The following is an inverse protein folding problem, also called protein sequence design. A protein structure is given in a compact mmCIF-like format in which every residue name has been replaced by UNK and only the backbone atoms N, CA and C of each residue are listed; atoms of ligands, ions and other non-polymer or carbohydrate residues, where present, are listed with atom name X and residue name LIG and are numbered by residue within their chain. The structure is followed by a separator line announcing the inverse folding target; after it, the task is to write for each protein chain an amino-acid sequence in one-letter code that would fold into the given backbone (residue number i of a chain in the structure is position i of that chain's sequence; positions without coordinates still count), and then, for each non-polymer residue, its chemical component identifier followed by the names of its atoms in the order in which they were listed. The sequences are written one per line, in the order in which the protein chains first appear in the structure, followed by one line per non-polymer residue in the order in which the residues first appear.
data_IF_639471959001
#
_entry.id   IF_639471959001
#
_cell.length_a   1.000
_cell.length_b   1.000
_cell.length_c   1.000
_cell.angle_alpha   90.00
_cell.angle_beta   90.00
_cell.angle_gamma   90.00
#
_symmetry.space_group_name_H-M   'P 1'
#
loop_
_entity.id
_entity.type
_entity.pdbx_description
1 polymer ?
#
# COMPACT_ATOMS: atom_id res chain seq x y z
N UNK A 1 -50.50 -35.30 -14.15
CA UNK A 1 -51.51 -36.58 -13.98
C UNK A 1 -52.26 -36.90 -14.83
N UNK A 2 -52.64 -38.20 -15.03
CA UNK A 2 -53.97 -38.64 -15.17
C UNK A 2 -55.01 -38.42 -14.76
N UNK A 3 -56.10 -37.74 -15.05
CA UNK A 3 -57.12 -37.09 -14.23
C UNK A 3 -58.56 -38.53 -14.66
N UNK A 4 -58.51 -39.42 -15.66
CA UNK A 4 -60.02 -40.35 -15.96
C UNK A 4 -59.65 -40.69 -17.15
N UNK A 5 -60.76 -41.11 -17.26
CA UNK A 5 -61.72 -41.69 -18.75
C UNK A 5 -62.85 -40.51 -19.30
N UNK A 6 -62.65 -40.36 -20.51
CA UNK A 6 -64.27 -39.98 -20.86
C UNK A 6 -64.57 -40.78 -22.21
N UNK A 7 -66.04 -40.97 -22.28
CA UNK A 7 -66.62 -41.16 -20.77
C UNK A 7 -66.63 -41.96 -20.01
N UNK A 8 -66.81 -41.67 -18.56
CA UNK A 8 -66.38 -42.53 -17.29
C UNK A 8 -66.87 -44.39 -18.08
N UNK A 9 -65.25 -44.93 -17.57
CA UNK A 9 -65.21 -46.41 -17.68
C UNK A 9 -66.64 -47.09 -17.36
N UNK A 10 -67.70 -47.79 -18.03
CA UNK A 10 -68.77 -48.45 -17.41
C UNK A 10 -68.78 -50.15 -18.00
N UNK A 11 -69.63 -50.92 -17.51
CA UNK A 11 -69.61 -52.19 -17.95
C UNK A 11 -69.94 -52.03 -19.79
N UNK A 12 -69.10 -53.39 -20.13
CA UNK A 12 -69.25 -53.11 -21.69
C UNK A 12 -70.82 -53.60 -22.02
N UNK A 13 -71.55 -53.23 -23.02
CA UNK A 13 -72.87 -53.16 -23.36
C UNK A 13 -72.98 -52.91 -24.82
N UNK A 14 -72.43 -52.41 -25.39
CA UNK A 14 -71.69 -51.89 -27.33
C UNK A 14 -70.24 -51.82 -26.42
N UNK A 15 -69.77 -51.76 -28.47
CA UNK A 15 -68.82 -51.21 -28.17
C UNK A 15 -68.52 -49.15 -27.91
N UNK A 16 -67.06 -49.10 -27.37
CA UNK A 16 -66.94 -47.75 -26.53
C UNK A 16 -65.65 -47.62 -27.14
N UNK A 17 -65.59 -46.25 -26.86
CA UNK A 17 -64.41 -45.63 -27.11
C UNK A 17 -64.05 -44.47 -25.88
N UNK A 18 -62.94 -44.92 -25.30
CA UNK A 18 -62.72 -44.10 -24.02
C UNK A 18 -61.41 -43.65 -24.25
N UNK A 19 -61.12 -41.78 -24.12
CA UNK A 19 -60.19 -41.13 -24.21
C UNK A 19 -59.85 -40.41 -22.56
N UNK A 20 -58.23 -40.88 -22.94
CA UNK A 20 -57.78 -40.42 -21.58
C UNK A 20 -57.43 -39.21 -21.42
N UNK A 21 -57.80 -38.57 -20.53
CA UNK A 21 -58.14 -37.11 -19.85
C UNK A 21 -56.56 -36.91 -19.17
N UNK A 22 -55.81 -35.71 -19.32
CA UNK A 22 -54.83 -35.23 -17.95
C UNK A 22 -54.94 -34.12 -17.74
N UNK A 23 -54.25 -33.84 -16.23
CA UNK A 23 -54.19 -32.96 -15.64
C UNK A 23 -52.45 -32.23 -15.82
N UNK A 24 -52.40 -31.16 -16.85
CA UNK A 24 -50.93 -30.83 -16.92
C UNK A 24 -50.83 -30.11 -15.73
N UNK A 25 -49.49 -30.20 -15.15
CA UNK A 25 -49.10 -29.82 -14.16
C UNK A 25 -47.69 -29.16 -14.32
N UNK A 26 -47.35 -28.11 -14.16
CA UNK A 26 -45.35 -27.44 -14.57
C UNK A 26 -44.99 -27.53 -13.93
N UNK A 27 -43.64 -28.46 -13.89
CA UNK A 27 -42.57 -28.77 -13.26
C UNK A 27 -41.57 -27.42 -12.97
N UNK A 28 -41.49 -27.30 -11.64
CA UNK A 28 -40.60 -26.49 -10.94
C UNK A 28 -39.22 -26.86 -11.08
N UNK A 29 -38.12 -26.24 -11.08
CA UNK A 29 -36.63 -26.02 -11.42
C UNK A 29 -35.99 -25.73 -10.04
N UNK A 30 -35.05 -25.91 -9.68
CA UNK A 30 -33.81 -25.55 -8.67
C UNK A 30 -33.06 -24.23 -9.19
N UNK A 31 -33.19 -23.03 -9.20
CA UNK A 31 -31.93 -22.23 -9.24
C UNK A 31 -32.01 -21.74 -8.03
N UNK A 32 -30.60 -21.61 -8.05
CA UNK A 32 -29.29 -21.13 -7.35
C UNK A 32 -28.88 -19.66 -7.60
N UNK A 33 -28.79 -18.77 -6.57
CA UNK A 33 -28.15 -17.54 -6.99
C UNK A 33 -26.73 -17.45 -5.99
N UNK A 34 -25.61 -17.28 -6.32
CA UNK A 34 -24.60 -17.61 -5.71
C UNK A 34 -23.46 -15.82 -5.89
N UNK A 35 -23.69 -15.01 -4.65
CA UNK A 35 -22.87 -13.85 -4.87
C UNK A 35 -21.82 -14.00 -3.89
N UNK A 36 -20.81 -13.76 -3.73
CA UNK A 36 -19.47 -13.96 -3.49
C UNK A 36 -19.79 -12.80 -1.66
N UNK A 37 -19.26 -13.57 -1.29
CA UNK A 37 -19.34 -13.14 0.50
C UNK A 37 -20.70 -13.29 1.16
N UNK A 38 -21.51 -13.86 0.22
CA UNK A 38 -23.50 -13.95 1.05
C UNK A 38 -23.26 -15.78 0.42
N UNK A 39 -24.42 -15.79 1.40
CA UNK A 39 -25.01 -17.18 1.45
C UNK A 39 -26.12 -17.11 -0.02
N UNK A 40 -26.30 -18.66 -0.55
CA UNK A 40 -26.56 -18.84 -2.07
C UNK A 40 -27.97 -18.93 -1.38
N UNK A 41 -28.69 -17.63 -2.37
CA UNK A 41 -30.27 -18.33 -2.33
C UNK A 41 -30.79 -19.03 -3.60
N UNK A 42 -31.76 -19.44 -2.70
CA UNK A 42 -31.87 -20.95 -3.44
C UNK A 42 -33.65 -20.41 -3.96
N UNK A 43 -34.30 -21.01 -4.87
CA UNK A 43 -35.94 -20.72 -5.53
C UNK A 43 -36.14 -21.92 -6.39
N UNK A 44 -37.79 -21.89 -6.30
CA UNK A 44 -37.98 -23.61 -7.02
C UNK A 44 -39.07 -22.40 -7.97
N UNK A 45 -38.62 -22.40 -9.84
CA UNK A 45 -39.19 -21.37 -10.16
C UNK A 45 -39.58 -22.21 -11.19
N UNK A 46 -41.02 -21.95 -12.05
CA UNK A 46 -41.66 -22.99 -13.07
C UNK A 46 -41.07 -23.10 -14.42
N UNK A 47 -40.85 -24.42 -15.51
CA UNK A 47 -40.54 -24.13 -16.63
C UNK A 47 -41.06 -23.25 -17.15
N UNK A 48 -39.97 -22.65 -18.41
CA UNK A 48 -40.36 -21.22 -19.16
C UNK A 48 -40.49 -20.04 -18.20
N UNK A 49 -40.61 -19.71 -17.10
CA UNK A 49 -40.42 -18.69 -16.35
C UNK A 49 -39.07 -17.43 -16.17
N UNK A 50 -38.95 -16.84 -16.51
CA UNK A 50 -37.13 -16.06 -16.06
C UNK A 50 -37.13 -15.40 -14.68
N UNK A 51 -36.36 -16.16 -14.09
CA UNK A 51 -36.23 -16.64 -12.73
C UNK A 51 -35.23 -14.50 -12.16
N UNK A 52 -36.00 -14.26 -10.77
CA UNK A 52 -35.43 -12.86 -10.77
C UNK A 52 -34.72 -12.81 -9.42
N UNK A 53 -33.49 -11.94 -9.24
CA UNK A 53 -32.64 -12.45 -8.07
C UNK A 53 -33.55 -11.53 -6.99
N UNK A 54 -34.14 -10.50 -7.41
CA UNK A 54 -35.24 -9.11 -6.89
C UNK A 54 -34.24 -8.09 -6.11
N UNK A 55 -33.23 -7.99 -6.02
CA UNK A 55 -32.41 -6.55 -5.81
C UNK A 55 -31.11 -6.65 -6.43
N UNK A 56 -30.32 -5.61 -6.49
CA UNK A 56 -29.35 -5.32 -7.22
C UNK A 56 -27.83 -6.52 -6.36
N UNK A 57 -27.32 -6.84 -6.53
CA UNK A 57 -26.32 -7.65 -5.83
C UNK A 57 -25.39 -6.89 -5.27
N UNK A 58 -24.84 -6.88 -3.80
CA UNK A 58 -23.86 -5.92 -3.28
C UNK A 58 -22.08 -6.73 -3.00
N UNK A 59 -21.32 -6.38 -2.94
CA UNK A 59 -20.34 -7.27 -2.72
C UNK A 59 -19.44 -6.42 -2.04
N UNK A 60 -19.11 -6.62 -0.36
CA UNK A 60 -18.27 -6.12 0.83
C UNK A 60 -17.13 -5.71 0.10
N UNK A 61 -16.15 -4.32 0.02
CA UNK A 61 -15.10 -3.57 -0.43
C UNK A 61 -14.03 -4.27 0.41
N UNK A 62 -12.40 -4.74 -0.01
CA UNK A 62 -11.58 -4.68 0.67
C UNK A 62 -10.52 -3.23 0.52
N UNK A 63 -9.51 -3.60 1.54
CA UNK A 63 -8.76 -3.13 1.31
C UNK A 63 -8.25 -2.76 -0.31
N UNK A 64 -7.51 -3.61 -1.28
CA UNK A 64 -7.02 -3.45 -2.60
C UNK A 64 -7.95 -3.39 -3.87
N UNK A 65 -9.74 -3.62 -3.54
CA UNK A 65 -10.56 -3.26 -4.35
C UNK A 65 -11.82 -2.95 -4.18
N UNK A 66 -12.30 -1.87 -4.43
CA UNK A 66 -14.48 -1.82 -4.59
C UNK A 66 -14.62 -2.51 -5.80
N UNK A 67 -15.81 -2.80 -5.15
CA UNK A 67 -16.57 -4.19 -6.34
C UNK A 67 -18.00 -3.02 -6.87
N UNK A 68 -18.48 -3.35 -8.16
CA UNK A 68 -20.11 -3.27 -8.20
C UNK A 68 -20.42 -4.13 -9.45
N UNK A 69 -21.34 -4.55 -9.56
CA UNK A 69 -22.29 -5.63 -9.74
C UNK A 69 -22.14 -5.17 -11.32
N UNK A 70 -21.63 -6.62 -12.07
CA UNK A 70 -21.18 -6.35 -13.55
C UNK A 70 -22.78 -7.38 -14.39
N UNK A 71 -22.44 -8.19 -13.68
CA UNK A 71 -23.56 -9.28 -14.92
C UNK A 71 -23.85 -10.36 -14.24
N UNK A 72 -24.86 -11.10 -14.40
CA UNK A 72 -25.05 -12.49 -14.00
C UNK A 72 -24.10 -13.68 -14.90
N UNK A 73 -23.52 -14.77 -14.46
CA UNK A 73 -23.41 -15.87 -15.41
C UNK A 73 -23.48 -17.17 -14.78
N UNK A 74 -24.15 -17.82 -15.96
CA UNK A 74 -24.52 -17.60 -17.16
C UNK A 74 -25.53 -16.04 -17.36
N UNK A 75 -25.51 -15.60 -18.47
CA UNK A 75 -27.39 -14.77 -18.60
C UNK A 75 -28.32 -15.64 -18.54
N UNK A 76 -29.06 -14.93 -17.73
CA UNK A 76 -30.70 -15.11 -17.21
C UNK A 76 -31.70 -15.51 -18.28
N UNK A 77 -32.31 -16.39 -18.29
CA UNK A 77 -32.94 -16.82 -19.30
C UNK A 77 -34.13 -17.86 -18.61
N UNK A 78 -35.20 -18.04 -19.53
CA UNK A 78 -36.08 -19.06 -19.51
C UNK A 78 -35.78 -20.11 -18.72
N UNK A 79 -36.19 -20.98 -17.64
CA UNK A 79 -35.97 -21.95 -16.79
C UNK A 79 -36.02 -22.95 -17.58
N UNK A 80 -35.60 -24.04 -17.99
CA UNK A 80 -35.48 -25.26 -18.78
C UNK A 80 -35.21 -26.59 -17.86
N UNK A 81 -34.48 -26.36 -16.55
CA UNK A 81 -33.51 -26.80 -16.01
C UNK A 81 -33.46 -26.71 -14.98
N UNK A 82 -32.54 -27.28 -13.76
CA UNK A 82 -32.09 -26.40 -12.89
C UNK A 82 -30.88 -25.96 -12.96
N UNK A 83 -30.43 -24.66 -12.45
CA UNK A 83 -29.40 -23.80 -13.20
C UNK A 83 -29.14 -23.14 -11.45
N UNK A 84 -27.56 -22.75 -12.07
CA UNK A 84 -27.16 -21.79 -11.12
C UNK A 84 -26.31 -20.30 -12.00
N UNK A 85 -27.02 -19.15 -10.82
CA UNK A 85 -26.61 -18.09 -11.59
C UNK A 85 -25.32 -17.78 -10.60
N UNK A 86 -24.28 -16.77 -10.72
CA UNK A 86 -23.10 -16.28 -10.33
C UNK A 86 -23.25 -14.82 -10.65
N UNK A 87 -23.22 -13.57 -9.57
CA UNK A 87 -22.95 -12.75 -9.48
C UNK A 87 -21.24 -12.24 -10.33
N UNK A 88 -20.96 -11.71 -11.29
CA UNK A 88 -20.01 -11.24 -11.67
C UNK A 88 -19.72 -9.64 -11.56
N UNK A 89 -18.44 -8.91 -11.11
CA UNK A 89 -17.77 -7.65 -10.49
C UNK A 89 -16.70 -7.08 -11.48
N UNK A 90 -17.48 -5.66 -11.47
CA UNK A 90 -16.25 -4.78 -11.95
C UNK A 90 -15.38 -5.09 -10.81
N UNK A 91 -13.83 -4.45 -10.76
CA UNK A 91 -13.22 -4.69 -9.57
C UNK A 91 -12.44 -3.04 -10.32
N UNK A 92 -12.48 -1.86 -8.99
CA UNK A 92 -11.29 -0.53 -9.29
C UNK A 92 -10.57 -0.80 -7.62
N UNK A 93 -9.24 -0.82 -8.34
CA UNK A 93 -8.75 -0.68 -7.51
C UNK A 93 -8.22 0.39 -6.53
N UNK A 94 -8.16 0.46 -5.23
CA UNK A 94 -8.37 1.36 -4.23
C UNK A 94 -7.00 2.15 -4.36
N UNK A 95 -7.20 3.96 -4.10
CA UNK A 95 -6.30 4.30 -3.98
C UNK A 95 -6.48 4.81 -2.68
N UNK A 96 -5.60 5.01 -2.33
CA UNK A 96 -4.73 5.64 -1.13
C UNK A 96 -4.27 7.15 -0.78
N UNK A 97 -4.49 8.23 0.42
CA UNK A 97 -4.02 9.36 0.46
C UNK A 97 -2.59 9.26 1.23
N UNK A 98 -1.17 9.20 0.75
CA UNK A 98 0.25 9.82 0.62
C UNK A 98 -0.02 10.96 0.99
N UNK A 99 0.60 11.70 2.31
CA UNK A 99 1.38 12.68 2.81
C UNK A 99 2.46 13.15 3.21
N UNK A 100 3.10 13.72 2.54
CA UNK A 100 4.60 13.81 2.68
C UNK A 100 4.73 15.11 3.57
N UNK A 101 5.56 15.03 4.64
CA UNK A 101 5.91 16.65 5.74
C UNK A 101 7.05 16.74 5.78
N UNK A 102 7.20 18.37 6.11
CA UNK A 102 8.73 18.30 7.04
C UNK A 102 8.00 19.05 8.41
N UNK A 103 8.01 18.22 9.44
CA UNK A 103 7.42 18.80 10.81
C UNK A 103 5.89 18.73 10.58
N UNK A 104 5.24 19.93 10.56
CA UNK A 104 3.84 20.65 11.02
C UNK A 104 3.79 20.74 9.49
N UNK A 105 4.69 20.91 8.29
CA UNK A 105 4.41 21.77 6.77
C UNK A 105 4.02 20.39 6.03
N UNK A 106 3.02 20.38 5.80
CA UNK A 106 2.37 19.32 4.39
C UNK A 106 3.04 20.36 3.17
N UNK A 107 4.08 18.90 2.70
CA UNK A 107 5.17 19.32 1.01
C UNK A 107 4.06 18.86 0.38
N UNK A 108 3.48 17.50 0.17
CA UNK A 108 3.00 16.97 -0.99
C UNK A 108 1.76 15.88 -0.30
N UNK A 109 0.94 16.29 -0.92
CA UNK A 109 -0.38 14.72 -0.71
C UNK A 109 -0.74 14.86 -2.49
N UNK A 110 -0.87 13.18 -2.26
CA UNK A 110 -0.98 12.60 -3.31
C UNK A 110 -2.21 11.12 -3.29
N UNK A 111 -2.53 10.26 -4.69
CA UNK A 111 -3.69 9.50 -4.50
C UNK A 111 -2.50 8.14 -5.08
N UNK A 112 -1.93 7.31 -4.32
CA UNK A 112 -1.09 6.24 -4.91
C UNK A 112 -2.22 4.24 -5.00
N UNK A 113 -1.67 4.29 -6.16
CA UNK A 113 -2.79 2.63 -5.71
C UNK A 113 -2.26 1.67 -4.65
N UNK A 114 -3.22 0.86 -4.07
CA UNK A 114 -3.04 -0.02 -3.22
C UNK A 114 -1.36 -1.07 -4.02
N UNK A 115 -0.85 -1.45 -2.93
CA UNK A 115 0.62 -2.36 -3.50
C UNK A 115 1.30 -1.50 -3.82
N UNK A 116 0.98 -0.15 -4.24
CA UNK A 116 2.32 0.55 -5.20
C UNK A 116 3.29 1.15 -3.64
N UNK A 117 4.31 1.03 -4.12
CA UNK A 117 4.97 1.90 -3.23
C UNK A 117 5.37 3.33 -3.34
N UNK A 118 5.44 4.19 -2.12
CA UNK A 118 5.26 5.45 -2.80
C UNK A 118 6.73 5.94 -2.94
N UNK A 119 6.87 7.09 -3.86
CA UNK A 119 7.77 8.03 -4.32
C UNK A 119 7.62 9.17 -3.71
N UNK A 120 8.59 10.42 -3.31
CA UNK A 120 8.38 11.51 -3.10
C UNK A 120 9.02 12.22 -4.43
N UNK A 121 7.94 12.97 -5.38
CA UNK A 121 8.49 13.98 -6.56
C UNK A 121 8.31 14.79 -5.92
N UNK A 122 8.39 15.70 -5.30
CA UNK A 122 8.43 17.32 -4.56
C UNK A 122 9.75 17.71 -4.67
N UNK A 123 10.17 19.23 -4.62
CA UNK A 123 11.53 19.77 -3.92
C UNK A 123 12.04 18.96 -3.01
N UNK A 124 13.13 18.51 -2.87
CA UNK A 124 14.12 17.94 -2.16
C UNK A 124 13.70 18.79 -0.47
N UNK A 125 13.28 18.46 0.44
CA UNK A 125 13.78 19.26 2.03
C UNK A 125 15.03 20.02 2.34
N UNK A 126 15.47 20.37 2.71
CA UNK A 126 16.65 21.58 2.52
C UNK A 126 16.68 22.01 4.25
N UNK A 127 17.97 21.26 4.87
CA UNK A 127 17.98 22.48 6.16
C UNK A 127 19.91 22.56 5.80
N UNK A 128 20.30 23.34 6.26
CA UNK A 128 21.71 24.10 6.61
C UNK A 128 22.23 22.62 7.23
N UNK A 129 23.37 22.33 7.18
CA UNK A 129 24.08 21.01 7.90
C UNK A 129 23.21 19.75 8.06
N UNK A 130 22.51 19.16 7.52
CA UNK A 130 21.33 18.44 8.04
C UNK A 130 21.35 17.34 6.73
N UNK A 131 21.34 16.25 6.88
CA UNK A 131 20.62 15.61 5.83
C UNK A 131 19.04 15.01 6.27
N UNK A 132 18.41 14.33 5.58
CA UNK A 132 16.99 13.80 5.80
C UNK A 132 16.59 12.21 5.91
N UNK A 133 16.04 11.61 6.08
CA UNK A 133 15.11 10.22 5.72
C UNK A 133 14.11 10.65 5.97
N UNK A 134 13.02 9.65 5.42
CA UNK A 134 11.60 9.61 5.60
C UNK A 134 11.08 8.60 6.58
N UNK A 135 10.32 9.19 7.37
CA UNK A 135 9.71 8.29 9.07
C UNK A 135 8.39 8.13 9.09
N UNK A 136 8.01 7.33 8.96
CA UNK A 136 8.32 5.78 8.52
C UNK A 136 8.95 5.21 7.58
N UNK A 137 9.70 4.29 7.40
CA UNK A 137 10.44 3.62 6.58
C UNK A 137 9.25 3.38 5.41
N UNK A 138 9.58 3.66 3.78
CA UNK A 138 8.37 4.19 2.83
C UNK A 138 8.40 2.47 2.54
N UNK A 139 7.15 1.86 2.47
CA UNK A 139 6.49 0.41 2.00
C UNK A 139 5.57 0.93 1.29
N UNK A 140 4.70 -0.28 0.69
CA UNK A 140 3.55 -0.59 -0.12
C UNK A 140 2.32 0.05 0.36
N UNK A 141 1.64 0.66 0.07
CA UNK A 141 0.61 1.47 0.17
C UNK A 141 -0.84 0.43 0.76
N UNK A 142 -0.92 0.28 1.82
CA UNK A 142 -2.38 -0.66 2.07
C UNK A 142 -3.36 -0.03 2.98
N UNK A 143 -2.67 1.34 2.99
CA UNK A 143 -3.74 2.49 3.86
C UNK A 143 -3.56 4.22 3.40
N UNK A 144 -4.38 4.82 4.36
CA UNK A 144 -3.42 6.17 4.40
C UNK A 144 -2.47 6.50 4.58
N UNK A 145 -1.28 7.03 4.20
CA UNK A 145 0.23 7.18 4.91
C UNK A 145 0.63 8.38 5.44
N UNK A 146 1.62 8.59 5.85
CA UNK A 146 2.18 9.89 6.61
C UNK A 146 3.52 9.41 6.66
N UNK A 147 4.58 10.33 5.51
CA UNK A 147 5.93 10.03 5.73
C UNK A 147 6.52 11.48 6.06
N UNK A 148 7.41 11.63 7.28
CA UNK A 148 7.58 12.61 7.96
C UNK A 148 9.16 13.21 7.60
N UNK A 149 9.91 14.37 7.51
CA UNK A 149 11.56 14.04 7.44
C UNK A 149 11.80 13.95 8.97
N UNK A 150 12.74 13.21 9.00
CA UNK A 150 13.49 12.75 9.95
C UNK A 150 15.14 13.57 9.83
N UNK A 151 15.34 14.54 10.46
CA UNK A 151 16.28 15.49 10.10
C UNK A 151 17.92 14.95 10.92
N UNK A 152 19.01 14.27 10.42
CA UNK A 152 19.71 14.18 11.30
C UNK A 152 21.08 14.93 10.52
N UNK A 153 21.89 15.52 11.93
CA UNK A 153 22.81 16.36 11.38
C UNK A 153 24.08 15.86 10.51
N UNK A 154 24.78 16.82 10.16
CA UNK A 154 25.83 16.09 8.92
C UNK A 154 27.25 16.10 9.94
N UNK A 155 28.35 15.29 9.92
CA UNK A 155 29.11 14.79 10.66
C UNK A 155 30.67 15.11 9.48
N UNK A 156 31.12 16.21 9.91
CA UNK A 156 32.46 15.92 9.31
C UNK A 156 34.11 15.34 9.71
N UNK A 157 34.67 14.71 8.77
CA UNK A 157 36.03 14.18 9.30
C UNK A 157 36.87 14.88 9.49
N UNK A 158 37.96 15.73 10.98
CA UNK A 158 38.57 16.77 11.01
C UNK A 158 39.92 15.62 11.44
N UNK A 159 40.93 16.20 10.42
CA UNK A 159 42.23 15.35 10.48
C UNK A 159 42.87 16.34 11.18
N UNK A 160 43.92 16.30 12.27
CA UNK A 160 44.99 16.78 12.28
C UNK A 160 46.32 16.72 11.13
N UNK A 161 47.27 17.80 10.80
CA UNK A 161 48.52 17.37 10.77
C UNK A 161 49.53 18.13 10.78
N UNK A 162 50.26 17.74 11.88
CA UNK A 162 51.56 18.68 12.12
C UNK A 162 52.89 18.71 10.97
N UNK A 163 53.13 19.76 10.71
CA UNK A 163 54.00 20.05 10.21
C UNK A 163 55.54 19.12 10.14
N UNK A 164 55.87 18.71 9.35
CA UNK A 164 57.49 18.14 9.64
C UNK A 164 58.37 19.24 8.91
N UNK A 165 59.46 18.57 9.10
CA UNK A 165 60.84 19.22 8.56
C UNK A 165 61.26 18.34 7.52
N UNK A 166 63.01 18.65 6.90
CA UNK A 166 62.94 18.38 5.40
C UNK A 166 63.38 16.75 5.91
N UNK A 167 63.61 16.25 6.76
CA UNK A 167 63.75 14.99 6.91
C UNK A 167 62.78 13.96 7.91
N UNK A 168 61.74 14.62 7.44
CA UNK A 168 60.37 14.19 7.85
C UNK A 168 59.82 13.98 9.44
N UNK A 169 60.63 14.48 10.12
CA UNK A 169 60.30 14.54 11.86
C UNK A 169 59.51 15.82 12.13
N UNK A 170 58.87 15.13 12.75
CA UNK A 170 57.59 16.20 13.97
C UNK A 170 57.98 16.53 14.92
N UNK A 171 58.38 18.00 15.26
CA UNK A 171 58.50 18.70 16.30
C UNK A 171 57.61 19.32 17.17
N UNK A 172 56.21 18.91 17.04
CA UNK A 172 55.11 19.06 18.29
C UNK A 172 53.84 17.79 17.90
N UNK A 173 53.09 18.00 18.67
CA UNK A 173 51.79 17.41 18.54
C UNK A 173 50.54 18.34 18.53
N UNK A 174 49.34 18.16 17.77
CA UNK A 174 48.42 18.46 17.71
C UNK A 174 47.22 17.32 18.58
N UNK A 175 46.47 18.25 19.75
CA UNK A 175 45.18 17.34 20.07
C UNK A 175 43.93 18.45 19.73
N UNK A 176 42.97 17.43 19.16
CA UNK A 176 41.73 17.87 18.96
C UNK A 176 40.89 17.30 19.58
N UNK A 177 39.82 18.15 20.29
CA UNK A 177 38.95 18.10 21.71
C UNK A 177 37.60 18.42 20.94
N UNK A 178 36.56 17.47 21.07
CA UNK A 178 35.47 18.08 20.57
C UNK A 178 34.58 17.23 19.21
N UNK A 179 35.75 16.00 19.20
CA UNK A 179 35.56 15.15 18.60
C UNK A 179 35.01 13.74 19.09
N UNK A 180 33.78 13.00 18.26
CA UNK A 180 33.29 11.81 18.63
C UNK A 180 34.09 10.36 18.10
N UNK A 181 33.61 9.37 18.59
CA UNK A 181 34.94 8.14 18.37
C UNK A 181 35.59 8.22 17.02
N UNK A 182 35.01 8.27 16.06
CA UNK A 182 35.31 8.01 14.38
C UNK A 182 36.26 9.52 14.26
N UNK A 183 36.13 10.74 14.77
CA UNK A 183 37.13 11.68 14.54
C UNK A 183 36.55 12.65 13.84
N UNK A 184 35.12 12.37 13.92
CA UNK A 184 34.17 13.53 13.47
C UNK A 184 33.76 14.44 14.14
N UNK A 185 33.83 15.65 13.98
CA UNK A 185 32.49 16.84 13.64
C UNK A 185 31.16 17.23 13.58
N UNK A 186 30.22 17.61 14.37
CA UNK A 186 28.88 17.92 13.76
C UNK A 186 28.85 19.29 13.36
N UNK A 187 28.36 19.07 12.08
CA UNK A 187 28.23 20.39 11.64
C UNK A 187 28.28 22.06 12.80
N UNK A 188 28.60 22.57 12.35
CA UNK A 188 28.76 23.97 13.33
C UNK A 188 29.13 23.81 14.53
N UNK A 189 29.97 22.59 15.03
CA UNK A 189 30.49 22.43 16.67
C UNK A 189 31.28 22.52 16.44
N UNK A 190 32.24 23.60 17.55
CA UNK A 190 33.45 24.00 18.22
C UNK A 190 34.29 23.04 18.06
N UNK A 191 35.60 23.24 17.46
CA UNK A 191 37.41 22.44 17.73
C UNK A 191 38.18 22.25 18.60
N UNK A 192 38.36 22.08 19.66
CA UNK A 192 38.97 23.06 20.47
C UNK A 192 40.38 22.32 19.64
N UNK A 193 41.06 23.22 19.08
CA UNK A 193 42.75 22.78 19.20
C UNK A 193 43.68 23.29 20.06
N UNK A 194 44.45 22.29 20.57
CA UNK A 194 45.26 22.11 21.52
C UNK A 194 46.39 21.79 20.80
N UNK A 195 48.08 22.95 20.45
CA UNK A 195 48.79 21.78 20.14
C UNK A 195 50.26 21.95 20.85
N UNK A 196 50.57 21.49 21.34
CA UNK A 196 52.60 21.07 21.88
C UNK A 196 53.63 20.90 21.51
N UNK A 197 54.53 21.91 21.59
CA UNK A 197 55.73 21.63 21.46
C UNK A 197 56.36 20.80 21.70
N UNK A 198 57.24 20.05 20.96
CA UNK A 198 58.57 19.06 22.06
C UNK A 198 59.19 20.38 22.27
N UNK A 199 60.08 19.25 23.61
CA UNK A 199 61.38 20.14 24.21
C UNK A 199 62.25 20.56 22.88
N UNK A 200 62.73 22.05 23.31
CA UNK A 200 63.36 22.66 22.59
C UNK A 200 62.56 23.45 21.09
N UNK A 201 61.60 23.31 21.44
CA UNK A 201 60.73 24.06 19.67
C UNK A 201 60.16 24.79 20.97
N UNK A 202 59.24 25.77 19.51
CA UNK A 202 58.19 26.79 20.16
C UNK A 202 57.57 26.79 18.85
N UNK A 203 56.02 26.87 19.33
CA UNK A 203 54.53 27.20 18.09
C UNK A 203 54.83 28.20 17.60
N UNK A 204 55.21 28.16 16.33
CA UNK A 204 55.32 29.13 15.56
C UNK A 204 53.63 29.65 14.24
N UNK A 205 53.13 28.90 14.25
CA UNK A 205 51.87 29.24 13.29
C UNK A 205 51.35 27.83 13.64
N UNK A 206 49.51 28.08 13.37
CA UNK A 206 48.74 27.16 13.44
C UNK A 206 47.91 27.47 12.10
N UNK A 207 47.40 26.33 11.36
CA UNK A 207 46.59 27.23 10.35
C UNK A 207 45.35 25.90 10.53
N UNK A 208 44.13 26.47 9.41
CA UNK A 208 43.04 25.52 9.16
C UNK A 208 42.89 26.03 7.63
N UNK A 209 42.58 24.87 7.21
CA UNK A 209 42.31 25.53 5.59
C UNK A 209 43.56 26.06 4.98
N UNK A 210 44.62 26.36 5.23
CA UNK A 210 45.26 27.25 5.00
C UNK A 210 45.67 28.75 5.28
N UNK A 211 44.75 28.49 6.21
CA UNK A 211 44.44 29.97 7.06
C UNK A 211 44.88 30.45 8.30
N UNK A 212 45.80 31.29 8.72
CA UNK A 212 46.37 31.46 9.86
C UNK A 212 45.00 31.57 10.94
N UNK A 213 45.64 30.60 12.40
CA UNK A 213 44.34 30.99 13.47
C UNK A 213 45.81 31.42 14.53
N UNK A 214 46.89 31.32 14.48
CA UNK A 214 47.64 31.50 15.45
C UNK A 214 47.38 32.54 16.12
N UNK A 215 46.31 33.22 17.67
CA UNK A 215 46.37 33.71 18.42
C UNK A 215 47.52 34.34 19.12
N UNK A 216 48.13 35.69 19.40
CA UNK A 216 48.82 36.23 20.01
C UNK A 216 49.06 35.83 21.48
N UNK A 217 49.98 35.30 21.68
CA UNK A 217 50.42 34.70 23.22
C UNK A 217 50.64 36.06 23.93
N UNK A 218 49.51 36.56 24.97
CA UNK A 218 49.72 37.43 25.57
C UNK A 218 50.27 37.11 27.06
#
# INVERSE_FOLDING_TARGET
TFAGWTPEVIAATADAEYTATFTPTTRSYKITWVVAGKENKEEDVEYGVTPEYGEMPTREATAEYTYTFKEWSPEIAAVTGTQTYTATWNEVKNKYTVTWKDGNNTLKTEQIAYGETPEYSGDAPTKEGYSYTWTPEITEVTGNATYTTNWTINKYTVTNNSATDDDGTKHGTITLNGLDGDGKAEYNSTIKVTPSAAEGYELKKITVNGADITKPVN
#
